data_IF_783366965973
#
_entry.id   IF_783366965973
#
_cell.length_a   1.000
_cell.length_b   1.000
_cell.length_c   1.000
_cell.angle_alpha   90.00
_cell.angle_beta   90.00
_cell.angle_gamma   90.00
#
_symmetry.space_group_name_H-M   'P 1'
#
loop_
_entity.id
_entity.type
_entity.pdbx_description
1 polymer ?
#
# COMPACT_ATOMS: atom_id res chain seq x y z
N UNK A 1 21.92 -13.90 -1.47
CA UNK A 1 20.81 -13.88 -1.60
C UNK A 1 20.47 -14.01 -3.18
N UNK A 2 19.52 -14.95 -3.19
CA UNK A 2 18.88 -15.24 -4.64
C UNK A 2 17.75 -14.23 -5.02
N UNK A 3 18.25 -13.39 -6.58
CA UNK A 3 16.66 -12.64 -6.68
C UNK A 3 15.61 -13.39 -7.06
N UNK A 4 15.49 -14.47 -6.95
CA UNK A 4 14.33 -15.10 -7.31
C UNK A 4 13.53 -15.49 -6.10
N UNK A 5 14.01 -15.04 -5.02
CA UNK A 5 13.94 -14.87 -3.59
C UNK A 5 12.27 -13.68 -3.74
N UNK A 6 12.41 -12.77 -4.48
CA UNK A 6 11.50 -11.57 -5.13
C UNK A 6 10.81 -11.79 -6.22
N UNK A 7 10.27 -12.84 -6.71
CA UNK A 7 9.91 -12.96 -7.75
C UNK A 7 8.28 -13.17 -7.29
N UNK A 8 7.26 -12.67 -7.71
CA UNK A 8 5.61 -13.16 -7.87
C UNK A 8 5.20 -13.35 -9.24
N UNK A 9 3.70 -13.91 -8.82
CA UNK A 9 2.71 -13.45 -10.15
C UNK A 9 2.50 -12.24 -10.19
N UNK A 10 2.62 -11.17 -11.16
CA UNK A 10 2.09 -10.51 -11.61
C UNK A 10 1.15 -10.13 -12.87
N UNK A 11 -0.08 -10.28 -13.03
CA UNK A 11 -0.71 -9.83 -14.02
C UNK A 11 -0.96 -8.94 -15.08
N UNK A 12 -0.47 -8.79 -16.38
CA UNK A 12 -0.10 -7.29 -16.50
C UNK A 12 -1.76 -6.02 -16.76
N UNK A 13 -2.54 -6.86 -16.47
CA UNK A 13 -3.64 -5.70 -16.42
C UNK A 13 -4.07 -5.03 -14.86
N UNK A 14 -3.37 -5.94 -14.16
CA UNK A 14 -3.00 -4.89 -12.07
C UNK A 14 -1.89 -3.86 -12.86
N UNK A 15 -0.81 -3.93 -13.47
CA UNK A 15 -0.62 -2.80 -13.96
C UNK A 15 -1.03 -1.14 -14.09
N UNK A 16 -1.33 -0.40 -13.14
CA UNK A 16 -1.87 0.86 -13.36
C UNK A 16 -1.17 1.42 -14.58
N UNK A 17 -1.56 1.57 -15.40
CA UNK A 17 -0.80 2.74 -16.74
C UNK A 17 -0.66 4.11 -16.69
N UNK A 18 -1.98 4.78 -15.74
CA UNK A 18 -1.99 6.05 -15.87
C UNK A 18 -2.47 6.16 -14.42
N UNK A 19 -2.27 6.89 -13.31
CA UNK A 19 -3.30 7.44 -11.99
C UNK A 19 -4.33 7.14 -11.94
N UNK A 20 -5.12 6.65 -10.99
CA UNK A 20 -6.49 7.63 -10.52
C UNK A 20 -6.79 8.55 -11.27
N UNK A 21 -8.21 8.91 -11.41
CA UNK A 21 -8.50 10.42 -11.42
C UNK A 21 -9.01 11.52 -10.69
N UNK A 22 -8.98 10.45 -9.43
CA UNK A 22 -8.92 11.47 -8.22
C UNK A 22 -7.90 10.48 -7.19
N UNK A 23 -6.61 11.37 -6.59
CA UNK A 23 -5.58 10.68 -6.46
C UNK A 23 -5.34 10.06 -5.01
N UNK A 24 -6.44 10.77 -3.92
CA UNK A 24 -6.42 10.34 -2.90
C UNK A 24 -7.69 9.02 -2.52
N UNK A 25 -8.43 8.70 -3.44
CA UNK A 25 -9.05 7.34 -4.12
C UNK A 25 -8.51 6.15 -4.29
N UNK A 26 -6.95 6.20 -4.01
CA UNK A 26 -6.41 5.12 -4.21
C UNK A 26 -6.13 4.09 -3.63
N UNK A 27 -6.45 2.51 -3.62
CA UNK A 27 -6.43 1.86 -2.25
C UNK A 27 -5.64 1.62 -1.84
N UNK A 28 -5.43 1.56 -0.45
CA UNK A 28 -4.09 1.93 0.64
C UNK A 28 -4.33 0.23 1.18
N UNK A 29 -2.96 -0.58 1.42
CA UNK A 29 -2.65 -1.86 2.03
C UNK A 29 -1.88 -1.60 2.92
N UNK A 30 -3.05 -1.89 4.07
CA UNK A 30 -2.69 -1.79 5.71
C UNK A 30 -1.39 -3.02 6.11
N UNK A 31 -0.43 -3.27 6.17
CA UNK A 31 0.35 -4.29 6.60
C UNK A 31 0.48 -4.51 8.29
N UNK A 32 0.31 -5.01 9.07
CA UNK A 32 0.41 -4.96 10.23
C UNK A 32 1.82 -5.63 10.71
N UNK A 33 3.34 -5.15 10.66
CA UNK A 33 4.26 -6.26 10.73
C UNK A 33 4.32 -7.20 12.12
N UNK A 34 3.65 -6.68 13.07
CA UNK A 34 3.68 -7.75 14.02
C UNK A 34 2.78 -8.87 14.27
N UNK A 35 1.36 -8.99 13.50
CA UNK A 35 0.72 -9.82 13.30
C UNK A 35 0.51 -10.26 12.34
N UNK A 36 0.91 -9.64 11.17
CA UNK A 36 0.67 -10.32 9.75
C UNK A 36 -0.14 -9.78 9.20
N UNK A 37 -1.23 -9.23 9.88
CA UNK A 37 -2.95 -8.86 9.16
C UNK A 37 -3.01 -7.66 8.30
N UNK A 38 -3.46 -8.36 7.23
CA UNK A 38 -3.91 -7.30 6.12
C UNK A 38 -5.01 -6.44 6.03
N UNK A 39 -5.01 -5.26 5.95
CA UNK A 39 -6.42 -4.85 5.72
C UNK A 39 -6.12 -4.06 4.88
N UNK A 40 -7.30 -3.42 3.64
CA UNK A 40 -8.14 -2.76 2.84
C UNK A 40 -9.08 -1.37 3.33
N UNK A 41 -8.44 0.02 2.60
CA UNK A 41 -8.73 1.09 3.25
C UNK A 41 -8.37 1.81 1.83
N UNK A 42 -8.88 2.91 1.70
CA UNK A 42 -8.92 4.34 1.14
C UNK A 42 -7.42 5.15 1.17
N UNK A 43 -6.68 5.73 0.16
CA UNK A 43 -5.51 6.56 0.74
C UNK A 43 -5.70 8.06 1.80
N UNK A 44 -7.17 8.46 1.22
CA UNK A 44 -8.06 8.93 2.57
C UNK A 44 -7.90 8.60 4.34
N UNK A 45 -7.67 7.28 4.76
CA UNK A 45 -7.69 7.04 5.73
C UNK A 45 -6.39 7.07 6.52
N UNK A 46 -5.20 7.69 5.58
CA UNK A 46 -3.80 7.01 6.21
C UNK A 46 -3.90 8.09 7.49
N UNK A 47 -4.49 9.27 7.59
CA UNK A 47 -4.49 10.20 8.76
C UNK A 47 -5.09 9.56 10.08
N UNK A 48 -5.56 8.06 9.76
CA UNK A 48 -5.77 7.69 11.05
C UNK A 48 -4.85 6.86 11.76
N UNK A 49 -3.76 6.56 10.90
CA UNK A 49 -2.52 5.57 11.26
C UNK A 49 -1.60 6.82 11.96
N UNK A 50 -1.44 7.95 11.71
CA UNK A 50 -0.30 8.76 12.89
C UNK A 50 -0.68 8.81 13.83
N UNK A 51 0.03 8.92 14.70
CA UNK A 51 0.05 9.44 16.61
C UNK A 51 0.91 10.80 16.24
N UNK A 52 0.80 11.73 17.68
CA UNK A 52 1.00 12.86 17.67
C UNK A 52 2.81 12.58 17.43
N UNK A 53 3.22 13.36 16.89
CA UNK A 53 5.24 13.13 16.85
C UNK A 53 5.65 12.15 15.57
N UNK A 54 4.34 11.96 14.96
CA UNK A 54 5.35 11.07 13.74
C UNK A 54 5.42 12.10 12.47
N UNK A 55 6.46 11.88 11.74
CA UNK A 55 7.02 12.60 10.61
C UNK A 55 6.73 11.88 9.54
N UNK A 56 5.85 12.48 8.52
CA UNK A 56 6.12 11.83 7.05
C UNK A 56 7.24 12.99 6.25
N UNK A 57 8.07 11.61 5.53
CA UNK A 57 9.38 12.53 4.97
C UNK A 57 8.98 12.01 3.16
#
# INVERSE_FOLDING_TARGET
>A
MKLSQFNYELPEELIAKYPSEERDQSRLMVVDRKTGSIEHRTFTDIIDYFNEGDEMV
#
